data_IF_270560332097
#
_entry.id   IF_270560332097
#
_cell.length_a   1.000
_cell.length_b   1.000
_cell.length_c   1.000
_cell.angle_alpha   90.00
_cell.angle_beta   90.00
_cell.angle_gamma   90.00
#
_symmetry.space_group_name_H-M   'P 1'
#
loop_
_entity.id
_entity.type
_entity.pdbx_description
1 polymer ?
#
# COMPACT_ATOMS: atom_id res chain seq x y z
N UNK A 1 21.04 -19.53 -25.05
CA UNK A 1 20.36 -19.51 -23.87
C UNK A 1 21.67 -19.07 -22.78
N UNK A 2 21.44 -17.66 -22.12
CA UNK A 2 22.27 -17.12 -21.17
C UNK A 2 21.48 -17.78 -20.13
N UNK A 3 21.84 -18.32 -19.06
CA UNK A 3 21.12 -19.11 -18.17
C UNK A 3 20.63 -17.55 -16.80
N UNK A 4 20.10 -16.53 -17.14
CA UNK A 4 19.75 -15.80 -16.64
C UNK A 4 18.17 -16.01 -15.72
N UNK A 5 18.03 -15.96 -14.77
CA UNK A 5 16.30 -16.23 -14.38
C UNK A 5 15.92 -14.65 -13.85
N UNK A 6 15.27 -14.26 -15.34
CA UNK A 6 15.57 -12.63 -14.75
C UNK A 6 14.02 -12.39 -13.58
N UNK A 7 13.89 -11.77 -12.69
CA UNK A 7 13.01 -11.17 -11.54
C UNK A 7 12.63 -9.96 -12.25
N UNK A 8 11.16 -9.70 -12.19
CA UNK A 8 10.47 -8.52 -12.35
C UNK A 8 9.80 -7.94 -11.15
N UNK A 9 10.39 -6.51 -10.62
CA UNK A 9 9.97 -5.77 -9.47
C UNK A 9 8.89 -4.83 -10.41
N UNK A 10 7.41 -4.90 -9.84
CA UNK A 10 6.46 -4.10 -10.53
C UNK A 10 5.73 -2.86 -8.90
N UNK A 11 5.53 -1.84 -9.12
CA UNK A 11 5.05 -0.85 -8.44
C UNK A 11 3.59 -1.11 -8.22
N UNK A 12 2.39 -1.15 -7.38
CA UNK A 12 1.53 -1.11 -7.80
C UNK A 12 0.44 -0.91 -8.51
N UNK A 13 0.46 0.26 -8.87
CA UNK A 13 0.22 1.00 -9.83
C UNK A 13 0.11 0.15 -11.60
N UNK A 14 1.73 -0.71 -11.51
CA UNK A 14 1.26 -1.50 -12.85
C UNK A 14 0.86 -2.59 -12.87
N UNK A 15 0.53 -3.38 -11.49
CA UNK A 15 -0.51 -4.51 -11.14
C UNK A 15 -2.01 -4.26 -11.47
N UNK A 16 -2.49 -5.53 -12.60
CA UNK A 16 -3.72 -5.61 -12.12
C UNK A 16 -4.00 -7.18 -11.90
N UNK A 17 -4.93 -7.31 -10.96
CA UNK A 17 -5.58 -8.82 -10.85
C UNK A 17 -5.67 -9.73 -11.81
N UNK A 18 -6.54 -8.87 -13.22
CA UNK A 18 -6.48 -9.72 -14.48
C UNK A 18 -4.84 -10.16 -14.97
N UNK A 19 -4.27 -10.21 -14.58
CA UNK A 19 -3.04 -10.29 -14.93
C UNK A 19 -2.56 -11.70 -14.61
N UNK A 20 -3.36 -12.10 -13.55
CA UNK A 20 -2.96 -13.54 -13.24
C UNK A 20 -4.79 -14.83 -13.61
N UNK A 21 -5.63 -14.31 -14.22
CA UNK A 21 -6.64 -14.62 -14.27
C UNK A 21 -6.42 -15.72 -15.42
N UNK A 22 -7.41 -16.86 -15.79
CA UNK A 22 -7.86 -17.20 -16.78
C UNK A 22 -8.09 -16.59 -18.09
N UNK A 23 -7.54 -17.06 -19.16
CA UNK A 23 -7.68 -16.45 -20.36
C UNK A 23 -6.49 -15.06 -20.54
N UNK A 24 -5.82 -14.38 -19.45
CA UNK A 24 -5.00 -13.77 -19.93
C UNK A 24 -3.55 -14.77 -20.33
N UNK A 25 -3.36 -14.02 -21.60
CA UNK A 25 -2.33 -14.45 -22.38
C UNK A 25 -0.79 -14.91 -21.75
N UNK A 26 -0.22 -13.85 -20.74
CA UNK A 26 0.58 -13.72 -19.87
C UNK A 26 0.48 -14.11 -18.30
N UNK A 27 -0.71 -15.17 -18.13
CA UNK A 27 -0.84 -14.99 -16.32
C UNK A 27 0.18 -16.13 -16.52
N UNK A 28 0.45 -17.04 -16.97
CA UNK A 28 1.69 -17.73 -16.82
C UNK A 28 2.94 -17.05 -15.92
N UNK A 29 3.45 -16.25 -17.24
CA UNK A 29 4.70 -15.53 -17.12
C UNK A 29 4.68 -14.70 -15.40
N UNK A 30 3.02 -14.33 -15.04
CA UNK A 30 3.03 -13.27 -13.54
C UNK A 30 3.10 -14.35 -12.83
N UNK A 31 2.68 -15.69 -12.91
CA UNK A 31 2.58 -17.09 -11.79
C UNK A 31 3.89 -17.19 -11.80
N UNK A 32 4.96 -17.42 -12.57
CA UNK A 32 6.09 -17.85 -12.57
C UNK A 32 6.69 -17.96 -11.25
N UNK A 33 6.86 -16.92 -10.17
CA UNK A 33 7.36 -16.72 -9.25
C UNK A 33 8.68 -16.18 -9.53
N UNK A 34 8.74 -15.00 -10.37
CA UNK A 34 9.81 -14.60 -11.00
C UNK A 34 9.42 -12.94 -10.77
N UNK A 35 7.95 -12.83 -10.12
CA UNK A 35 7.59 -11.27 -10.15
C UNK A 35 6.96 -11.33 -9.02
N UNK A 36 7.64 -9.60 -8.73
CA UNK A 36 7.04 -9.06 -7.49
C UNK A 36 6.21 -7.86 -8.01
N UNK A 37 5.39 -7.91 -6.53
CA UNK A 37 4.20 -6.48 -6.36
C UNK A 37 5.18 -6.22 -5.49
N UNK A 38 5.20 -4.23 -5.60
CA UNK A 38 5.37 -3.45 -4.33
C UNK A 38 4.21 -2.68 -4.13
N UNK A 39 3.57 -3.00 -3.12
CA UNK A 39 2.87 -1.53 -2.91
C UNK A 39 2.85 -0.87 -0.77
N UNK A 40 2.17 0.63 -0.77
CA UNK A 40 2.02 0.95 0.15
C UNK A 40 1.16 0.63 1.32
N UNK A 41 0.10 -0.77 0.74
CA UNK A 41 -0.76 -1.26 1.46
C UNK A 41 -1.07 -2.68 1.27
N UNK A 42 -1.07 -3.23 2.18
CA UNK A 42 -1.70 -5.11 2.19
C UNK A 42 -2.79 -5.32 0.94
N UNK A 43 -2.55 -6.67 0.77
CA UNK A 43 -3.83 -6.97 -0.39
C UNK A 43 -4.98 -6.72 0.47
N UNK A 44 -6.71 -7.21 -0.72
CA UNK A 44 -7.94 -6.99 -0.02
C UNK A 44 -7.89 -8.05 0.89
N UNK A 45 -7.52 -9.32 1.47
CA UNK A 45 -7.96 -9.92 1.60
C UNK A 45 -6.67 -10.23 3.27
N UNK A 46 -5.85 -8.96 3.39
CA UNK A 46 -5.08 -9.18 4.71
C UNK A 46 -6.68 -8.94 6.14
N UNK A 47 -6.21 -9.91 6.74
CA UNK A 47 -6.95 -9.67 8.40
C UNK A 47 -5.81 -8.83 9.08
N UNK A 48 -6.68 -7.26 8.81
CA UNK A 48 -6.41 -6.32 9.63
C UNK A 48 -7.91 -5.18 10.21
N UNK A 49 -8.01 -5.01 11.18
CA UNK A 49 -8.92 -4.14 11.34
C UNK A 49 -9.29 -3.07 10.25
N UNK A 50 -8.38 -2.61 9.69
CA UNK A 50 -8.97 -1.50 8.52
C UNK A 50 -9.51 -2.07 7.46
N UNK A 51 -8.90 -3.60 6.92
CA UNK A 51 -9.45 -4.37 5.88
C UNK A 51 -10.99 -5.19 6.42
N UNK A 52 -11.02 -5.45 7.81
CA UNK A 52 -12.33 -6.40 7.73
C UNK A 52 -13.49 -5.16 8.12
N UNK A 53 -12.86 -3.79 8.20
CA UNK A 53 -14.08 -2.46 8.44
C UNK A 53 -14.92 -1.96 6.52
N UNK A 54 -13.58 -2.34 5.68
CA UNK A 54 -13.51 -2.24 4.63
C UNK A 54 -14.10 -3.54 3.90
N UNK A 55 -14.55 -4.40 4.10
CA UNK A 55 -14.97 -5.29 3.53
C UNK A 55 -16.26 -5.29 4.03
N UNK A 56 -16.30 -4.98 5.50
CA UNK A 56 -18.03 -5.44 5.87
C UNK A 56 -18.93 -3.75 5.03
N UNK A 57 -18.16 -2.90 5.07
CA UNK A 57 -18.81 -1.65 4.25
C UNK A 57 -18.91 -1.79 2.39
N UNK A 58 -18.19 -2.86 1.86
CA UNK A 58 -18.76 -2.95 0.91
C UNK A 58 -19.75 -4.28 0.46
N UNK A 59 -19.32 -5.19 1.16
CA UNK A 59 -20.96 -6.24 1.42
C UNK A 59 -22.25 -5.44 1.90
N UNK A 60 -22.04 -4.28 2.58
CA UNK A 60 -23.34 -3.78 3.12
C UNK A 60 -23.70 -2.64 1.70
N UNK A 61 -23.01 -2.90 1.06
CA UNK A 61 -23.15 -2.07 -0.40
C UNK A 61 -23.73 -2.72 -1.32
N UNK A 62 -23.46 -4.27 -1.38
CA UNK A 62 -23.71 -5.12 -2.38
C UNK A 62 -22.95 -5.55 -3.67
N UNK A 63 -21.49 -4.58 -2.96
CA UNK A 63 -20.21 -4.31 -3.73
C UNK A 63 -18.99 -5.42 -3.45
N UNK A 64 -18.66 -6.38 -4.12
CA UNK A 64 -17.84 -7.46 -3.92
C UNK A 64 -16.45 -7.27 -5.08
N UNK A 65 -16.12 -5.92 -4.89
CA UNK A 65 -14.70 -5.89 -5.38
C UNK A 65 -13.51 -6.04 -4.55
N UNK A 66 -12.46 -7.10 -4.63
CA UNK A 66 -11.15 -7.06 -4.13
C UNK A 66 -9.85 -6.61 -4.54
N UNK A 67 -10.15 -5.63 -5.25
CA UNK A 67 -8.61 -5.37 -5.79
C UNK A 67 -7.72 -4.70 -5.01
N UNK A 68 -6.08 -4.45 -5.53
CA UNK A 68 -5.47 -3.52 -4.69
C UNK A 68 -6.00 -1.77 -4.99
N UNK A 69 -6.18 -1.85 -5.86
CA UNK A 69 -7.00 -0.24 -5.88
C UNK A 69 -7.85 0.11 -4.78
N UNK A 70 -8.65 -0.90 -4.84
CA UNK A 70 -9.92 -0.54 -3.61
C UNK A 70 -9.16 -0.35 -2.47
N UNK A 71 -8.55 -1.60 -2.18
CA UNK A 71 -7.58 -1.65 -1.08
C UNK A 71 -6.80 0.04 -0.80
N UNK A 72 -6.17 0.04 -1.49
CA UNK A 72 -5.06 1.79 -1.65
C UNK A 72 -6.32 2.71 -1.79
N UNK A 73 -7.30 3.34 -2.46
CA UNK A 73 -8.64 4.04 -1.99
C UNK A 73 -8.95 4.07 -0.46
N UNK A 74 -9.26 3.02 0.37
CA UNK A 74 -10.02 3.01 1.20
C UNK A 74 -8.54 3.49 2.23
N UNK A 75 -7.45 2.73 2.23
CA UNK A 75 -6.45 3.15 3.01
C UNK A 75 -5.99 4.91 3.56
N UNK A 76 -5.92 5.36 1.72
CA UNK A 76 -5.90 6.91 1.93
C UNK A 76 -6.47 7.79 2.07
N UNK A 77 -8.54 7.32 2.70
CA UNK A 77 -8.77 8.14 3.60
C UNK A 77 -8.51 8.04 5.24
N UNK A 78 -7.43 7.18 5.55
CA UNK A 78 -7.63 7.30 6.87
C UNK A 78 -6.20 8.57 7.24
N UNK A 79 -5.36 8.68 6.07
CA UNK A 79 -4.46 9.75 6.17
C UNK A 79 -5.47 11.07 6.17
N UNK A 80 -6.46 11.53 5.62
CA UNK A 80 -7.00 12.34 5.03
C UNK A 80 -8.33 12.45 6.41
N UNK A 81 -8.65 11.34 6.98
CA UNK A 81 -9.26 11.77 8.23
C UNK A 81 -8.66 12.25 9.71
N UNK A 82 -7.15 11.51 9.66
CA UNK A 82 -6.81 12.08 10.70
C UNK A 82 -5.99 13.18 10.39
N UNK A 83 -5.47 13.22 9.48
CA UNK A 83 -5.18 14.58 9.19
C UNK A 83 -6.21 16.21 9.45
N UNK A 84 -7.11 15.75 8.97
CA UNK A 84 -9.03 16.84 9.46
C UNK A 84 -8.85 16.81 10.83
N UNK A 85 -8.82 15.44 11.72
CA UNK A 85 -9.20 15.43 13.28
C UNK A 85 -8.02 16.20 14.01
N UNK A 86 -6.74 16.43 13.23
CA UNK A 86 -6.11 16.94 14.12
C UNK A 86 -5.91 18.52 13.98
N UNK A 87 -6.52 18.90 12.59
CA UNK A 87 -6.72 20.42 12.56
C UNK A 87 -7.57 20.92 13.02
N UNK A 88 -9.11 20.15 13.23
CA UNK A 88 -9.73 20.64 13.61
C UNK A 88 -9.88 20.58 15.68
N UNK A 89 -8.93 19.67 16.06
CA UNK A 89 -8.45 19.97 17.13
C UNK A 89 -7.72 21.11 17.52
N UNK A 90 -6.54 21.23 16.39
CA UNK A 90 -6.05 22.68 16.39
C UNK A 90 -6.49 23.70 16.57
N UNK A 91 -7.81 24.28 16.22
CA UNK A 91 -8.50 25.20 15.59
C UNK A 91 -8.41 25.54 14.22
N UNK A 92 -7.30 25.36 13.69
CA UNK A 92 -6.99 25.85 12.07
C UNK A 92 -7.30 24.48 11.07
N UNK A 93 -8.38 25.09 10.56
CA UNK A 93 -8.71 24.65 9.11
C UNK A 93 -8.17 25.18 7.80
N UNK A 94 -7.54 26.42 8.27
CA UNK A 94 -6.75 27.18 7.13
C UNK A 94 -5.61 25.65 6.53
N UNK A 95 -5.21 26.36 5.02
CA UNK A 95 -4.52 25.76 4.29
C UNK A 95 -2.79 25.65 5.22
N UNK A 96 -1.83 26.37 6.19
CA UNK A 96 -1.32 26.71 6.53
C UNK A 96 -1.50 25.52 7.82
N UNK A 97 -3.23 25.65 8.59
CA UNK A 97 -3.13 24.42 9.71
C UNK A 97 -3.42 23.19 9.17
N UNK A 98 -3.79 23.26 8.38
CA UNK A 98 -3.30 21.62 7.34
C UNK A 98 -2.57 21.33 7.33
N UNK A 99 -1.61 21.96 7.03
CA UNK A 99 -0.17 21.28 6.70
C UNK A 99 0.83 20.83 8.24
N UNK A 100 0.21 21.81 9.06
CA UNK A 100 0.94 21.71 10.10
C UNK A 100 -0.03 20.57 11.01
N UNK A 101 -0.99 20.33 10.60
CA UNK A 101 -1.67 18.96 11.13
C UNK A 101 -0.99 17.53 10.55
N UNK A 102 -0.68 17.65 8.98
CA UNK A 102 -0.20 16.37 7.98
C UNK A 102 1.27 16.44 8.62
N UNK A 103 2.03 17.53 9.05
CA UNK A 103 3.55 17.18 9.14
C UNK A 103 3.80 16.59 10.86
N UNK A 104 2.34 16.71 11.68
CA UNK A 104 2.78 16.25 12.91
C UNK A 104 1.83 14.82 13.26
N UNK A 105 0.89 14.62 12.75
CA UNK A 105 -0.16 13.47 13.19
C UNK A 105 0.49 12.04 12.81
N UNK A 106 0.55 11.65 13.71
CA UNK A 106 0.38 10.07 13.26
C UNK A 106 -0.55 9.08 12.80
N UNK A 107 -1.15 8.86 11.47
CA UNK A 107 -2.03 7.68 11.14
C UNK A 107 -1.62 6.36 11.10
N UNK A 108 -2.88 6.28 11.82
CA UNK A 108 -3.21 4.92 12.31
C UNK A 108 -3.42 4.05 11.03
N UNK A 109 -4.04 3.93 10.14
CA UNK A 109 -4.45 3.39 8.92
C UNK A 109 -5.23 2.02 9.59
N UNK A 110 -5.46 2.07 10.84
CA UNK A 110 -5.78 0.52 11.41
C UNK A 110 -5.29 -0.62 10.88
N UNK A 111 -4.45 -0.51 10.56
CA UNK A 111 -2.88 -1.29 10.33
C UNK A 111 -2.66 -1.89 9.02
N UNK A 112 -3.56 -1.44 7.62
CA UNK A 112 -3.10 -1.78 6.30
C UNK A 112 -2.33 -0.70 5.88
N UNK A 113 -1.19 -0.23 6.88
CA UNK A 113 -0.37 0.81 5.99
C UNK A 113 0.68 1.26 7.24
N UNK A 114 2.09 1.33 7.10
CA UNK A 114 2.87 1.36 8.14
C UNK A 114 3.09 3.26 8.15
N UNK A 115 2.24 4.02 7.64
CA UNK A 115 2.31 5.23 7.43
C UNK A 115 2.34 6.07 8.74
N UNK A 116 3.43 6.62 9.36
CA UNK A 116 3.58 7.59 10.43
C UNK A 116 4.04 8.84 9.36
N UNK A 117 3.78 10.06 10.20
CA UNK A 117 4.05 11.41 9.80
C UNK A 117 3.83 12.13 8.25
N UNK A 118 3.16 11.68 7.82
CA UNK A 118 2.48 12.36 6.33
C UNK A 118 3.76 13.96 6.66
N UNK A 119 4.16 14.39 5.77
CA UNK A 119 4.44 15.60 5.55
C UNK A 119 6.52 16.19 6.37
N UNK A 120 6.94 14.86 6.82
CA UNK A 120 8.31 14.78 7.45
C UNK A 120 9.18 14.53 6.19
N UNK A 121 10.16 15.22 5.69
CA UNK A 121 11.58 14.39 5.19
C UNK A 121 11.43 12.79 5.84
N UNK A 122 11.99 12.28 4.67
CA UNK A 122 11.83 10.71 5.63
C UNK A 122 10.58 9.91 4.64
N UNK A 123 9.84 10.53 4.32
CA UNK A 123 8.68 9.77 3.90
C UNK A 123 8.73 8.15 4.17
N UNK A 124 7.64 7.06 3.49
CA UNK A 124 7.44 5.71 3.60
C UNK A 124 8.59 4.83 3.41
N UNK A 125 9.56 4.35 4.47
CA UNK A 125 10.11 3.88 4.26
C UNK A 125 10.13 1.83 4.61
N UNK A 126 8.79 1.65 4.98
CA UNK A 126 8.12 0.39 4.69
C UNK A 126 7.09 0.40 3.99
N UNK A 127 7.11 -1.82 2.77
CA UNK A 127 6.59 -1.51 1.46
C UNK A 127 6.06 -2.66 2.09
N UNK A 128 4.81 -3.04 1.15
CA UNK A 128 4.27 -4.63 1.19
C UNK A 128 5.20 -4.91 -0.31
N UNK A 129 5.35 -5.79 0.08
CA UNK A 129 6.12 -6.97 -0.95
C UNK A 129 5.79 -8.35 -1.20
N UNK A 130 5.27 -8.90 -2.64
CA UNK A 130 3.83 -9.82 -3.08
C UNK A 130 3.92 -10.36 -3.81
N UNK A 131 3.83 -11.80 -3.96
CA UNK A 131 4.42 -12.07 -5.27
C UNK A 131 2.48 -12.53 -5.93
N UNK A 132 2.57 -12.48 -7.29
CA UNK A 132 1.31 -12.43 -8.19
C UNK A 132 0.89 -14.28 -7.88
N UNK A 133 -0.80 -14.17 -8.08
CA UNK A 133 -1.22 -15.23 -7.91
C UNK A 133 -2.83 -15.21 -8.01
N UNK A 134 -3.46 -16.62 -8.75
CA UNK A 134 -4.67 -17.11 -8.74
C UNK A 134 -5.50 -16.97 -7.96
N UNK A 135 -4.72 -17.61 -7.03
CA UNK A 135 -6.23 -17.87 -5.68
C UNK A 135 -6.68 -17.22 -4.80
N UNK A 136 -6.61 -15.52 -5.07
CA UNK A 136 -7.15 -14.69 -4.09
C UNK A 136 -7.53 -13.24 -5.18
N UNK A 137 -9.09 -12.64 -4.35
CA UNK A 137 -9.27 -11.72 -5.59
C UNK A 137 -8.49 -10.49 -5.79
N UNK A 138 -7.51 -10.33 -5.08
CA UNK A 138 -6.27 -9.12 -5.16
C UNK A 138 -5.17 -9.47 -6.65
N UNK A 139 -5.46 -11.02 -6.39
CA UNK A 139 -4.44 -11.52 -7.40
C UNK A 139 -2.64 -11.73 -7.11
N UNK A 140 -2.81 -11.52 -5.80
CA UNK A 140 -1.18 -11.09 -5.26
C UNK A 140 -1.28 -11.64 -3.64
N UNK A 141 -0.44 -12.76 -3.91
CA UNK A 141 -0.21 -13.04 -1.93
C UNK A 141 0.62 -11.80 -1.16
N UNK A 142 0.78 -12.68 -0.21
CA UNK A 142 1.71 -11.64 0.57
C UNK A 142 3.32 -12.24 1.14
N UNK A 143 4.27 -11.77 1.06
CA UNK A 143 5.93 -11.90 0.68
C UNK A 143 5.90 -11.61 1.95
N UNK A 144 5.82 -10.67 2.05
CA UNK A 144 7.06 -9.66 3.25
C UNK A 144 5.95 -8.60 3.42
N UNK A 145 5.46 -8.19 5.12
CA UNK A 145 4.93 -6.96 5.47
C UNK A 145 4.91 -6.64 6.79
N UNK A 146 5.60 -5.79 7.16
CA UNK A 146 5.79 -4.77 6.35
C UNK A 146 7.19 -4.91 6.41
N UNK A 147 8.15 -4.40 5.04
CA UNK A 147 8.97 -4.55 4.46
C UNK A 147 10.11 -3.32 4.11
N UNK A 148 11.10 -3.49 4.89
CA UNK A 148 12.22 -2.25 4.54
C UNK A 148 13.21 -3.34 4.18
N UNK A 149 13.82 -2.68 3.26
CA UNK A 149 14.92 -3.02 2.45
C UNK A 149 16.26 -2.73 3.10
N UNK A 150 17.28 -3.41 3.07
CA UNK A 150 18.46 -2.56 3.47
C UNK A 150 19.10 -1.41 3.07
N UNK A 151 18.95 -0.79 2.04
CA UNK A 151 19.53 0.11 1.41
C UNK A 151 18.39 1.34 2.16
N UNK A 152 17.18 1.22 2.21
CA UNK A 152 16.46 2.01 3.03
C UNK A 152 16.37 1.99 4.78
N UNK A 153 16.95 1.18 5.20
CA UNK A 153 17.12 1.24 6.50
C UNK A 153 18.44 1.89 6.83
N UNK A 154 19.62 1.56 6.39
CA UNK A 154 21.13 2.57 6.43
C UNK A 154 20.98 3.72 5.71
N UNK A 155 19.66 4.41 5.34
CA UNK A 155 19.82 5.66 4.62
C UNK A 155 19.16 6.75 5.50
N UNK A 156 19.71 7.66 6.04
CA UNK A 156 19.87 8.87 6.93
C UNK A 156 18.65 9.48 6.21
N UNK A 157 17.28 9.24 6.41
CA UNK A 157 16.00 10.42 5.72
C UNK A 157 16.22 11.52 6.46
N UNK A 158 16.80 12.00 7.12
CA UNK A 158 16.58 13.59 7.72
C UNK A 158 17.50 14.04 7.15
N UNK A 159 18.50 13.74 6.05
CA UNK A 159 19.92 14.41 5.60
C UNK A 159 19.74 15.01 4.52
N UNK A 160 18.20 14.62 3.83
CA UNK A 160 17.49 15.24 2.67
C UNK A 160 17.58 14.56 1.51
N UNK A 161 16.94 14.56 0.44
CA UNK A 161 17.06 14.10 -1.20
C UNK A 161 18.22 13.87 -1.22
N UNK A 162 18.93 14.64 -1.33
CA UNK A 162 20.36 14.95 -2.27
C UNK A 162 21.60 15.06 -1.65
N UNK A 163 21.40 14.48 -0.15
CA UNK A 163 22.64 14.10 0.68
C UNK A 163 23.47 12.97 0.46
#
# INVERSE_FOLDING_TARGET
QQGLTPFALMAAPSFNDSFVREGFALAPLFTSGTMYVTAFTQPYEADTPGHAAMRATFDAVGQATGNLFVTAGWTSQYHLRDVLKAAIKGGDLTRAGIRRAAANVDVSSDQMMPIKNLGREGGQTETYVGVPTADNLSGINTLAWPYTGPTAAARDWTAGPCS
#
